data_IF_122595659850
#
_entry.id   IF_122595659850
#
_cell.length_a   1.000
_cell.length_b   1.000
_cell.length_c   1.000
_cell.angle_alpha   90.00
_cell.angle_beta   90.00
_cell.angle_gamma   90.00
#
_symmetry.space_group_name_H-M   'P 1'
#
loop_
_entity.id
_entity.type
_entity.pdbx_description
1 polymer ?
#
# COMPACT_ATOMS: atom_id res chain seq x y z
N UNK A 1 -11.76 -0.29 7.51
CA UNK A 1 -11.22 0.37 6.28
C UNK A 1 -9.58 0.12 5.96
N UNK A 2 -9.51 0.22 5.06
CA UNK A 2 -7.89 -0.60 4.57
C UNK A 2 -7.11 0.56 3.92
N UNK A 3 -6.00 0.20 4.41
CA UNK A 3 -4.92 1.21 4.10
C UNK A 3 -3.89 0.40 3.38
N UNK A 4 -3.67 0.33 2.03
CA UNK A 4 -2.19 -0.31 1.04
C UNK A 4 -1.24 0.93 1.01
N UNK A 5 -0.13 0.55 0.75
CA UNK A 5 0.84 1.60 0.47
C UNK A 5 1.61 0.58 -0.67
N UNK A 6 2.30 1.01 -1.12
CA UNK A 6 2.88 0.39 -2.11
C UNK A 6 4.08 0.86 -2.59
N UNK A 7 5.50 0.72 -2.31
CA UNK A 7 6.91 1.40 -2.27
C UNK A 7 7.21 1.03 -3.84
N UNK A 8 8.19 2.37 -3.68
CA UNK A 8 8.75 2.23 -5.04
C UNK A 8 9.93 0.80 -5.40
N UNK A 9 10.43 0.65 -4.07
CA UNK A 9 11.53 -0.76 -4.46
C UNK A 9 10.83 -2.15 -4.24
N UNK A 10 9.13 -2.01 -4.26
CA UNK A 10 8.22 -2.90 -4.38
C UNK A 10 7.71 -3.39 -2.83
N UNK A 11 8.48 -3.26 -1.88
CA UNK A 11 7.89 -3.28 -0.64
C UNK A 11 6.40 -2.96 -0.59
N UNK A 12 5.80 -3.29 -0.32
CA UNK A 12 3.86 -3.52 0.18
C UNK A 12 3.57 -3.61 1.83
N UNK A 13 2.98 -2.91 1.99
CA UNK A 13 1.90 -2.37 3.71
C UNK A 13 0.78 -2.34 3.26
N UNK A 14 0.03 -3.35 4.19
CA UNK A 14 -1.65 -3.27 4.34
C UNK A 14 -2.15 -3.48 5.80
N UNK A 15 -2.51 -2.33 5.62
CA UNK A 15 -3.41 -2.29 7.39
C UNK A 15 -5.16 -2.22 7.63
N UNK A 16 -5.46 -2.74 8.41
CA UNK A 16 -7.06 -2.32 8.58
C UNK A 16 -7.34 -1.40 9.94
N UNK A 17 -7.38 -0.61 9.22
CA UNK A 17 -7.80 0.36 10.54
C UNK A 17 -8.91 -0.02 11.50
N UNK A 18 -9.90 -0.98 11.29
CA UNK A 18 -11.24 -1.58 11.67
C UNK A 18 -10.32 -2.24 13.05
N UNK A 19 -9.51 -2.70 12.76
CA UNK A 19 -9.17 -4.09 13.71
C UNK A 19 -7.92 -3.73 14.60
N UNK A 20 -6.88 -3.16 13.57
CA UNK A 20 -5.84 -2.61 13.87
C UNK A 20 -5.49 -0.84 14.15
N UNK A 21 -6.30 -0.28 14.53
CA UNK A 21 -6.37 1.72 14.55
C UNK A 21 -5.09 2.21 14.71
N UNK A 22 -4.47 1.47 15.30
CA UNK A 22 -2.71 2.09 15.35
C UNK A 22 -1.55 1.17 14.32
N UNK A 23 -2.63 0.73 13.21
CA UNK A 23 -1.57 0.26 12.06
C UNK A 23 0.23 -0.87 12.67
N UNK A 24 -0.37 -1.29 13.56
CA UNK A 24 0.99 -2.02 14.33
C UNK A 24 1.28 -3.51 13.64
N UNK A 25 0.16 -4.20 12.37
CA UNK A 25 0.18 -5.24 12.31
C UNK A 25 0.20 -5.31 10.67
N UNK A 26 1.59 -5.14 9.61
CA UNK A 26 1.60 -5.22 8.31
C UNK A 26 1.09 -6.66 7.73
N UNK A 27 -0.36 -6.75 7.28
CA UNK A 27 -1.35 -7.73 6.70
C UNK A 27 -0.68 -7.94 5.34
N UNK A 28 0.45 -7.02 4.33
CA UNK A 28 0.52 -7.67 3.45
C UNK A 28 1.21 -8.81 2.88
N UNK A 29 1.69 -9.70 3.97
CA UNK A 29 2.15 -10.93 3.21
C UNK A 29 1.11 -11.75 3.47
N UNK A 30 0.38 -11.37 3.95
CA UNK A 30 -1.40 -12.78 4.50
C UNK A 30 -1.98 -12.88 3.42
N UNK A 31 -2.21 -14.16 3.11
CA UNK A 31 -2.75 -14.45 2.19
C UNK A 31 -4.16 -14.45 2.08
N UNK A 32 -4.76 -14.11 2.86
CA UNK A 32 -6.13 -13.93 3.02
C UNK A 32 -6.67 -13.13 2.50
N UNK A 33 -5.36 -11.81 2.55
CA UNK A 33 -5.45 -10.36 2.16
C UNK A 33 -5.10 -10.06 1.13
N UNK A 34 -4.92 -11.07 -0.05
CA UNK A 34 -3.77 -10.89 -1.38
C UNK A 34 -5.56 -10.52 -2.09
N UNK A 35 -6.21 -10.83 -2.12
CA UNK A 35 -7.77 -10.16 -2.84
C UNK A 35 -7.84 -8.49 -2.64
N UNK A 36 -7.71 -7.75 -1.23
CA UNK A 36 -8.04 -6.74 -0.76
C UNK A 36 -6.99 -6.23 -1.68
N UNK A 37 -5.57 -6.54 -1.51
CA UNK A 37 -4.44 -5.90 -1.70
C UNK A 37 -4.26 -5.40 -3.10
N UNK A 38 -5.05 -6.40 -4.29
CA UNK A 38 -5.20 -6.77 -6.02
C UNK A 38 -6.12 -5.48 -6.08
N UNK A 39 -6.98 -5.31 -5.20
CA UNK A 39 -8.59 -4.78 -5.68
C UNK A 39 -7.96 -3.15 -5.44
N UNK A 40 -7.50 -3.20 -3.87
CA UNK A 40 -6.62 -1.50 -3.91
C UNK A 40 -5.46 -1.22 -4.48
N UNK A 41 -4.93 -2.18 -5.05
CA UNK A 41 -3.72 -1.76 -6.68
C UNK A 41 -4.07 -1.61 -7.45
N UNK A 42 -5.23 -1.52 -8.27
CA UNK A 42 -6.17 -1.11 -9.29
C UNK A 42 -6.56 0.37 -9.25
N UNK A 43 -6.18 1.09 -8.07
CA UNK A 43 -6.57 2.44 -8.00
C UNK A 43 -5.45 3.11 -7.36
N UNK A 44 -4.05 2.42 -7.52
CA UNK A 44 -2.72 2.87 -7.66
C UNK A 44 -1.92 2.89 -8.71
N UNK A 45 -1.94 4.09 -9.19
CA UNK A 45 -0.48 4.21 -10.48
C UNK A 45 -0.01 2.85 -10.77
N UNK A 46 0.13 2.47 -11.57
CA UNK A 46 1.48 1.82 -11.85
C UNK A 46 3.03 1.94 -12.24
N UNK A 47 2.84 3.57 -12.21
CA UNK A 47 4.29 4.27 -12.53
C UNK A 47 4.15 5.37 -11.50
N UNK A 48 4.81 5.47 -10.37
CA UNK A 48 5.13 6.63 -9.07
C UNK A 48 5.13 7.93 -10.35
N UNK A 49 4.86 9.00 -10.12
CA UNK A 49 5.10 10.22 -10.19
C UNK A 49 6.62 10.54 -10.57
N UNK A 50 7.28 11.33 -11.45
CA UNK A 50 8.74 11.46 -11.22
C UNK A 50 8.91 12.05 -10.26
N UNK A 51 10.24 12.33 -9.34
CA UNK A 51 10.36 13.06 -8.13
C UNK A 51 10.21 14.75 -8.61
N UNK A 52 9.69 15.36 -9.09
CA UNK A 52 9.55 16.51 -8.93
C UNK A 52 11.09 16.95 -8.64
N UNK A 53 11.48 17.54 -10.37
CA UNK A 53 12.97 17.74 -10.37
C UNK A 53 12.97 19.16 -9.65
N UNK A 54 13.89 18.98 -8.44
CA UNK A 54 13.95 20.32 -7.59
C UNK A 54 15.19 21.19 -8.69
N UNK A 55 14.53 22.30 -9.45
CA UNK A 55 15.28 23.44 -10.17
C UNK A 55 16.78 23.81 -9.08
N UNK A 56 17.79 23.96 -9.51
CA UNK A 56 18.66 24.40 -8.52
C UNK A 56 18.75 25.71 -8.58
#
# INVERSE_FOLDING_TARGET
RYRYIRYHDGSEELYDHRDDPHEWTNLATSKEHAGIKNELARWTPNTNADPATRNP
#
